data_IF_813570078158
#
_entry.id   IF_813570078158
#
_cell.length_a   1.000
_cell.length_b   1.000
_cell.length_c   1.000
_cell.angle_alpha   90.00
_cell.angle_beta   90.00
_cell.angle_gamma   90.00
#
_symmetry.space_group_name_H-M   'P 1'
#
loop_
_entity.id
_entity.type
_entity.pdbx_description
1 polymer ?
#
# COMPACT_ATOMS: atom_id res chain seq x y z
N UNK A 1 7.44 14.68 -3.15
CA UNK A 1 8.60 14.20 -3.56
C UNK A 1 9.08 14.57 -4.90
N UNK A 2 9.99 14.44 -5.35
CA UNK A 2 10.62 14.42 -6.99
C UNK A 2 10.30 12.92 -7.53
N UNK A 3 10.47 13.07 -8.88
CA UNK A 3 10.17 12.14 -9.91
C UNK A 3 11.05 10.38 -9.60
N UNK A 4 11.96 11.16 -9.50
CA UNK A 4 13.35 10.04 -9.79
C UNK A 4 13.08 9.15 -8.18
N UNK A 5 12.99 9.73 -6.88
CA UNK A 5 12.89 9.37 -5.74
C UNK A 5 11.63 8.23 -5.34
N UNK A 6 10.59 8.93 -6.45
CA UNK A 6 9.09 8.13 -6.44
C UNK A 6 9.85 6.93 -7.14
N UNK A 7 10.37 6.87 -8.20
CA UNK A 7 11.09 5.83 -9.02
C UNK A 7 11.63 4.62 -8.35
N UNK A 8 12.78 5.09 -7.64
CA UNK A 8 13.47 4.23 -6.42
C UNK A 8 13.01 3.97 -5.63
N UNK A 9 11.70 4.59 -5.23
CA UNK A 9 11.30 3.93 -3.70
C UNK A 9 10.30 2.98 -4.78
N UNK A 10 9.34 3.02 -5.35
CA UNK A 10 8.95 2.15 -6.23
C UNK A 10 9.65 0.73 -6.71
N UNK A 11 11.16 0.78 -6.94
CA UNK A 11 11.98 0.06 -7.07
C UNK A 11 12.71 -0.94 -6.22
N UNK A 12 12.57 -0.06 -5.22
CA UNK A 12 12.94 -0.98 -3.55
C UNK A 12 12.08 -1.59 -2.71
N UNK A 13 10.94 -1.91 -3.49
CA UNK A 13 9.50 -2.31 -2.78
C UNK A 13 10.12 -3.90 -2.58
N UNK A 14 10.64 -4.58 -3.69
CA UNK A 14 10.99 -6.23 -3.53
C UNK A 14 12.50 -5.94 -2.75
N UNK A 15 13.23 -5.30 -2.63
CA UNK A 15 14.54 -5.38 -2.00
C UNK A 15 13.97 -5.27 -0.28
N UNK A 16 12.95 -4.61 0.03
CA UNK A 16 12.50 -4.35 1.09
C UNK A 16 12.07 -5.96 1.88
N UNK A 17 10.67 -6.48 0.81
CA UNK A 17 10.27 -7.81 1.17
C UNK A 17 11.63 -8.73 1.43
N UNK A 18 12.57 -8.85 0.03
CA UNK A 18 13.31 -10.01 0.42
C UNK A 18 14.21 -9.59 1.77
N UNK A 19 14.84 -7.94 2.15
CA UNK A 19 15.07 -8.09 3.56
C UNK A 19 14.57 -8.91 4.38
N UNK A 20 13.12 -9.07 4.61
CA UNK A 20 12.28 -9.47 5.69
C UNK A 20 11.95 -10.73 5.29
N UNK A 21 12.40 -10.96 4.03
CA UNK A 21 12.20 -13.00 3.76
C UNK A 21 13.95 -13.48 4.41
N UNK A 22 15.19 -12.80 4.12
CA UNK A 22 16.25 -13.15 4.30
C UNK A 22 16.30 -13.31 6.40
N UNK A 23 15.56 -11.68 7.05
CA UNK A 23 15.55 -12.11 8.11
C UNK A 23 14.89 -13.36 9.04
N UNK A 24 13.91 -13.60 8.47
CA UNK A 24 12.86 -14.89 8.48
C UNK A 24 13.38 -16.05 8.76
N UNK A 25 14.32 -16.16 7.25
CA UNK A 25 15.02 -17.25 7.13
C UNK A 25 16.39 -17.43 7.92
N UNK A 26 17.15 -16.05 8.06
CA UNK A 26 18.34 -15.89 9.28
C UNK A 26 17.43 -16.33 10.55
N UNK A 27 16.19 -16.85 11.01
CA UNK A 27 15.83 -17.11 12.22
C UNK A 27 15.87 -15.82 13.32
N UNK A 28 15.64 -14.81 12.32
CA UNK A 28 15.43 -13.78 13.82
C UNK A 28 13.94 -13.56 14.74
N UNK A 29 13.00 -14.07 14.33
CA UNK A 29 11.82 -13.94 14.75
C UNK A 29 11.38 -15.52 15.96
N UNK A 30 12.40 -16.19 15.74
CA UNK A 30 12.72 -17.73 16.00
C UNK A 30 11.76 -17.81 17.65
N UNK A 31 12.54 -17.21 18.71
CA UNK A 31 12.33 -16.78 19.67
C UNK A 31 10.86 -16.07 20.10
N UNK A 32 10.06 -15.28 19.26
CA UNK A 32 9.31 -14.56 19.37
C UNK A 32 7.94 -15.53 19.94
N UNK A 33 7.26 -15.20 21.38
CA UNK A 33 6.11 -16.28 21.96
C UNK A 33 4.93 -16.17 21.41
N UNK A 34 4.18 -17.19 21.33
CA UNK A 34 2.86 -17.24 20.89
C UNK A 34 2.16 -16.24 21.65
N UNK A 35 1.42 -14.99 21.05
CA UNK A 35 1.00 -13.77 21.47
C UNK A 35 -0.69 -14.55 21.87
N UNK A 36 -0.99 -14.08 23.27
CA UNK A 36 -2.69 -13.68 23.50
C UNK A 36 -3.20 -12.66 22.57
N UNK A 37 -2.43 -11.77 22.19
CA UNK A 37 -3.11 -10.52 21.20
C UNK A 37 -1.69 -9.98 20.79
N UNK A 38 -2.22 -8.81 19.70
CA UNK A 38 -1.15 -8.36 18.40
C UNK A 38 -1.57 -6.91 18.36
N UNK A 39 -0.49 -6.36 19.13
CA UNK A 39 -0.78 -4.61 18.38
C UNK A 39 0.13 -3.96 17.42
N UNK A 40 -0.23 -4.25 16.22
CA UNK A 40 0.63 -2.80 15.26
C UNK A 40 0.24 -1.52 15.59
N UNK A 41 1.30 -0.64 15.62
CA UNK A 41 1.47 0.27 16.48
C UNK A 41 2.41 1.50 15.30
N UNK A 42 1.72 2.63 14.91
CA UNK A 42 2.00 3.45 14.14
C UNK A 42 1.39 4.66 13.77
N UNK A 43 2.21 6.01 13.46
CA UNK A 43 1.44 6.92 13.16
C UNK A 43 1.89 7.33 11.63
N UNK A 44 2.32 6.52 11.05
CA UNK A 44 2.52 6.91 9.43
C UNK A 44 1.24 6.13 8.62
N UNK A 45 0.71 6.79 7.49
CA UNK A 45 -0.17 6.63 6.73
C UNK A 45 0.05 5.14 5.88
N UNK A 46 1.41 4.55 5.61
CA UNK A 46 1.94 3.57 4.49
C UNK A 46 2.02 2.54 5.81
N UNK A 47 2.59 2.87 7.20
CA UNK A 47 2.61 1.75 7.85
C UNK A 47 1.27 1.03 8.22
N UNK A 48 0.24 2.03 8.36
CA UNK A 48 -0.74 1.51 8.83
C UNK A 48 -1.48 1.07 7.46
N UNK A 49 -1.01 1.27 6.51
CA UNK A 49 -2.32 0.89 5.59
C UNK A 49 -1.74 -1.00 5.39
N UNK A 50 -0.26 -0.58 5.60
CA UNK A 50 0.24 -2.23 5.73
C UNK A 50 -0.38 -3.22 6.75
N UNK A 51 -0.31 -2.79 7.74
CA UNK A 51 -0.97 -3.15 9.25
C UNK A 51 -2.34 -3.66 8.39
N UNK A 52 -3.63 -2.74 8.13
CA UNK A 52 -4.65 -2.74 7.62
C UNK A 52 -4.35 -4.05 6.54
N UNK A 53 -3.76 -4.11 5.86
CA UNK A 53 -3.57 -5.49 4.84
C UNK A 53 -3.27 -6.33 5.22
N UNK A 54 -2.21 -6.86 6.36
CA UNK A 54 -2.15 -7.97 7.08
C UNK A 54 -3.09 -8.36 7.52
N UNK A 55 -4.04 -7.46 8.30
CA UNK A 55 -5.26 -7.87 8.94
C UNK A 55 -5.99 -8.60 7.90
N UNK A 56 -6.61 -7.76 6.97
CA UNK A 56 -7.01 -8.65 5.65
C UNK A 56 -7.06 -9.70 5.01
N UNK A 57 -5.27 -9.84 5.11
CA UNK A 57 -4.87 -11.00 4.88
C UNK A 57 -4.69 -11.84 5.63
N UNK A 58 -4.81 -12.17 6.54
CA UNK A 58 -4.28 -13.24 7.83
C UNK A 58 -5.95 -13.68 8.46
N UNK A 59 -6.78 -13.83 7.48
CA UNK A 59 -8.51 -14.14 8.15
C UNK A 59 -8.14 -15.58 8.96
N UNK A 60 -7.21 -16.22 9.19
CA UNK A 60 -6.90 -17.37 9.78
C UNK A 60 -5.99 -17.14 11.37
N UNK A 61 -5.97 -15.62 11.36
CA UNK A 61 -5.37 -15.24 12.31
C UNK A 61 -5.90 -16.10 13.82
N UNK A 62 -4.88 -16.92 14.97
CA UNK A 62 -5.02 -17.20 15.89
C UNK A 62 -5.45 -16.30 17.39
N UNK A 63 -4.57 -15.33 17.21
CA UNK A 63 -4.37 -14.09 18.09
C UNK A 63 -5.00 -12.79 17.62
N UNK A 64 -5.89 -12.30 18.03
CA UNK A 64 -6.29 -10.83 17.53
C UNK A 64 -5.45 -9.81 17.23
N UNK A 65 -5.82 -9.25 16.03
CA UNK A 65 -4.70 -8.35 15.26
C UNK A 65 -4.93 -6.68 15.61
N UNK A 66 -4.47 -5.95 16.36
CA UNK A 66 -4.81 -4.65 16.97
C UNK A 66 -4.00 -3.46 15.49
N UNK A 67 -4.53 -2.20 15.50
CA UNK A 67 -3.52 -1.40 15.36
C UNK A 67 -3.97 -0.28 16.40
N UNK A 68 -3.18 0.13 16.50
CA UNK A 68 -3.36 1.87 17.42
C UNK A 68 -2.01 2.64 17.09
N UNK A 69 -2.17 3.91 17.78
CA UNK A 69 -1.39 4.87 17.80
C UNK A 69 -0.91 4.94 18.74
N UNK A 70 -1.17 4.43 19.91
CA UNK A 70 -0.46 4.43 21.12
C UNK A 70 -0.49 3.24 21.72
N UNK A 71 -0.03 2.83 23.10
CA UNK A 71 0.28 1.45 23.72
C UNK A 71 -1.04 1.49 24.24
N UNK A 72 -1.54 0.11 24.14
CA UNK A 72 -3.28 0.02 24.67
C UNK A 72 -3.07 -0.28 26.27
N UNK A 73 -4.31 0.07 27.00
CA UNK A 73 -3.27 -0.44 28.46
C UNK A 73 -3.63 -1.86 28.91
N UNK A 74 -4.43 -2.51 28.18
CA UNK A 74 -4.24 -4.06 28.00
C UNK A 74 -3.12 -4.80 27.98
N UNK A 75 -2.22 -4.33 27.43
CA UNK A 75 -0.93 -4.67 26.73
C UNK A 75 0.00 -4.85 27.70
N UNK A 76 0.45 -6.15 28.20
CA UNK A 76 1.45 -6.82 29.12
C UNK A 76 2.27 -8.25 28.49
N UNK A 77 2.96 -8.75 29.35
CA UNK A 77 4.04 -9.79 29.21
C UNK A 77 3.73 -10.99 28.41
N UNK A 78 2.14 -11.34 27.51
CA UNK A 78 1.50 -11.94 26.65
C UNK A 78 0.98 -11.58 25.26
N UNK A 79 1.74 -10.04 25.39
CA UNK A 79 1.37 -9.78 23.88
C UNK A 79 2.90 -9.29 22.96
N UNK A 80 2.05 -9.25 22.07
CA UNK A 80 2.98 -8.86 21.15
C UNK A 80 2.89 -7.49 20.37
N UNK A 81 3.89 -6.63 20.38
CA UNK A 81 3.81 -5.26 19.90
C UNK A 81 4.39 -5.27 18.81
N UNK A 82 3.92 -4.66 17.65
CA UNK A 82 4.96 -3.77 16.39
C UNK A 82 5.13 -3.00 16.85
N UNK A 83 5.96 -1.79 16.20
CA UNK A 83 6.12 -0.25 16.01
C UNK A 83 6.18 -0.48 14.73
N UNK A 84 5.99 0.37 13.95
CA UNK A 84 6.11 0.41 12.23
C UNK A 84 6.63 2.12 12.26
N UNK A 85 7.78 2.50 11.75
CA UNK A 85 7.70 3.74 11.79
C UNK A 85 9.30 3.88 10.38
N UNK A 86 8.99 4.38 9.63
CA UNK A 86 10.11 5.19 9.16
C UNK A 86 10.96 6.93 9.09
N UNK A 87 10.15 7.34 10.48
CA UNK A 87 10.45 8.09 11.57
C UNK A 87 11.18 8.18 12.44
N UNK A 88 12.31 8.72 12.10
CA UNK A 88 13.75 8.27 13.16
C UNK A 88 13.20 9.54 14.50
N UNK A 89 12.80 10.51 14.33
CA UNK A 89 12.05 11.14 15.83
C UNK A 89 10.58 11.25 15.93
N UNK A 90 10.11 10.15 15.43
CA UNK A 90 8.78 9.88 15.98
C UNK A 90 8.59 9.87 17.67
N UNK A 91 7.69 10.32 18.19
CA UNK A 91 7.63 10.00 19.85
C UNK A 91 6.96 8.74 20.08
N UNK A 92 6.36 7.73 19.00
CA UNK A 92 6.17 6.67 18.86
C UNK A 92 7.48 5.45 19.68
N UNK A 93 8.70 6.42 19.99
CA UNK A 93 9.66 5.81 20.70
C UNK A 93 9.14 5.37 22.48
N UNK A 94 8.75 6.60 22.92
CA UNK A 94 8.04 5.62 24.20
C UNK A 94 7.01 4.81 24.26
N UNK A 95 6.44 4.75 23.12
CA UNK A 95 5.72 3.00 23.16
C UNK A 95 6.82 2.13 23.73
N UNK A 96 7.96 1.83 22.67
CA UNK A 96 8.93 0.98 22.38
C UNK A 96 8.96 0.80 24.52
N UNK A 97 9.39 1.72 24.88
CA UNK A 97 9.69 1.70 26.03
C UNK A 97 9.27 1.12 27.39
N UNK A 98 7.37 1.88 27.12
CA UNK A 98 6.71 1.24 28.13
C UNK A 98 6.33 -0.28 27.53
N UNK A 99 6.81 -0.75 26.45
CA UNK A 99 6.10 -1.68 26.11
C UNK A 99 6.67 -2.99 26.63
N UNK A 100 8.05 -2.67 26.75
CA UNK A 100 9.10 -3.18 27.32
C UNK A 100 9.24 -3.54 29.18
N UNK A 101 9.10 -2.39 29.45
CA UNK A 101 8.82 -2.61 31.18
C UNK A 101 7.69 -3.12 31.19
N UNK A 102 6.33 -3.26 30.50
CA UNK A 102 5.39 -3.86 30.28
C UNK A 102 5.52 -5.56 30.43
N UNK A 103 7.06 -6.07 30.22
CA UNK A 103 7.42 -7.07 29.68
C UNK A 103 6.37 -7.95 28.49
N UNK A 104 5.83 -6.92 27.02
CA UNK A 104 5.48 -7.01 26.30
C UNK A 104 6.81 -7.44 25.61
N UNK A 105 6.30 -8.43 24.35
CA UNK A 105 7.47 -8.90 23.11
C UNK A 105 7.32 -7.89 22.16
N UNK A 106 8.85 -7.61 21.70
CA UNK A 106 8.53 -6.17 20.91
C UNK A 106 9.39 -6.23 19.34
N UNK A 107 8.73 -5.70 18.50
CA UNK A 107 9.25 -5.84 17.10
C UNK A 107 9.22 -4.43 16.50
N UNK A 108 10.13 -4.30 16.22
CA UNK A 108 10.77 -2.65 15.39
C UNK A 108 11.43 -3.01 14.62
N UNK A 109 10.10 -2.40 13.22
CA UNK A 109 10.46 -2.22 11.87
C UNK A 109 11.04 -0.78 11.61
N UNK A 110 12.48 -0.76 11.54
CA UNK A 110 13.20 0.23 11.48
C UNK A 110 13.49 1.69 10.91
N UNK A 111 13.77 3.09 11.50
CA UNK A 111 14.43 3.61 10.16
C UNK A 111 16.14 3.68 10.25
N UNK A 112 16.41 2.91 11.06
CA UNK A 112 17.87 2.42 11.48
C UNK A 112 18.63 3.04 11.87
N UNK A 113 18.88 4.44 12.49
CA UNK A 113 18.97 5.34 13.04
C UNK A 113 17.92 6.23 14.22
N UNK A 114 18.56 7.34 14.98
CA UNK A 114 17.92 7.90 15.90
C UNK A 114 17.52 7.39 16.89
N UNK A 115 15.71 8.55 17.76
CA UNK A 115 15.67 8.24 19.30
C UNK A 115 14.48 6.86 18.95
N UNK A 116 13.92 6.44 18.12
CA UNK A 116 13.36 5.61 17.89
C UNK A 116 14.20 3.98 17.74
N UNK A 117 15.46 3.76 17.18
CA UNK A 117 15.78 3.04 17.33
C UNK A 117 16.92 2.70 18.33
N UNK A 118 17.27 3.65 19.12
CA UNK A 118 17.66 4.07 20.59
C UNK A 118 16.76 3.36 21.53
N UNK A 119 15.80 3.65 21.51
CA UNK A 119 14.73 3.34 22.45
C UNK A 119 14.39 1.54 22.28
N UNK A 120 15.01 0.70 21.56
CA UNK A 120 14.76 -0.41 21.48
C UNK A 120 16.36 -1.21 22.35
N UNK A 121 15.33 -2.14 22.79
CA UNK A 121 15.77 -2.78 23.90
C UNK A 121 17.32 -4.20 23.49
N UNK A 122 17.33 -4.74 24.34
CA UNK A 122 18.39 -5.73 23.61
C UNK A 122 17.07 -6.98 23.55
N UNK A 123 15.94 -7.21 24.10
CA UNK A 123 14.76 -8.26 23.70
C UNK A 123 13.92 -7.49 22.60
N UNK A 124 14.16 -6.10 22.22
CA UNK A 124 13.33 -5.97 20.89
C UNK A 124 13.83 -6.45 19.89
N UNK A 125 13.07 -7.27 18.87
CA UNK A 125 13.06 -8.12 17.93
C UNK A 125 13.50 -6.72 16.68
N UNK A 126 14.31 -6.22 16.13
CA UNK A 126 14.70 -5.16 15.33
C UNK A 126 14.91 -5.65 13.78
N UNK A 127 13.86 -5.68 12.57
CA UNK A 127 14.14 -6.14 11.48
C UNK A 127 14.82 -4.68 10.65
N UNK A 128 15.90 -5.60 10.00
CA UNK A 128 17.06 -4.98 8.93
C UNK A 128 16.18 -3.89 8.10
N UNK A 129 16.81 -3.23 7.66
CA UNK A 129 16.33 -2.18 6.49
C UNK A 129 17.28 -2.51 5.01
N UNK A 130 17.37 -2.56 4.08
CA UNK A 130 18.24 -1.78 3.31
C UNK A 130 18.86 -0.58 3.10
N UNK A 131 19.71 -0.89 2.96
CA UNK A 131 20.85 0.11 3.11
C UNK A 131 20.62 1.66 2.27
N UNK A 132 19.99 1.51 0.95
CA UNK A 132 19.29 2.53 0.01
C UNK A 132 18.41 2.88 0.48
N UNK A 133 17.70 2.61 1.59
CA UNK A 133 16.22 2.84 1.39
C UNK A 133 15.89 4.08 2.49
N UNK A 134 15.37 5.50 2.15
CA UNK A 134 15.31 6.43 2.84
C UNK A 134 13.63 6.93 3.38
N UNK A 135 12.83 6.06 2.95
CA UNK A 135 11.52 6.12 3.85
C UNK A 135 10.91 4.09 3.69
N UNK A 136 10.20 4.17 4.58
CA UNK A 136 9.10 3.26 4.66
C UNK A 136 8.95 2.31 3.30
N UNK A 137 8.92 0.98 3.07
CA UNK A 137 7.94 -0.09 2.31
C UNK A 137 6.75 -0.53 2.86
N UNK A 138 6.09 -0.01 1.94
CA UNK A 138 4.51 -0.77 2.42
C UNK A 138 4.80 -2.39 2.10
N UNK A 139 5.50 -2.89 0.66
CA UNK A 139 5.76 -4.51 1.06
C UNK A 139 6.79 -4.89 2.29
N UNK A 140 7.52 -4.24 2.47
CA UNK A 140 8.71 -4.07 3.98
C UNK A 140 8.05 -4.98 4.68
N UNK A 141 6.66 -3.44 5.03
CA UNK A 141 6.04 -4.03 6.31
C UNK A 141 5.54 -4.33 6.08
N UNK A 142 4.34 -5.08 5.09
CA UNK A 142 3.62 -6.45 5.06
C UNK A 142 4.68 -7.54 5.11
N UNK A 143 5.84 -7.68 4.61
CA UNK A 143 6.46 -9.02 5.14
C UNK A 143 6.92 -9.68 6.50
N UNK A 144 7.88 -7.85 6.46
CA UNK A 144 8.14 -7.95 8.19
C UNK A 144 7.16 -8.68 9.32
N UNK A 145 5.99 -7.92 9.10
CA UNK A 145 4.67 -8.54 10.04
C UNK A 145 4.45 -9.35 9.92
N UNK A 146 4.10 -10.10 8.80
CA UNK A 146 3.51 -11.53 8.16
C UNK A 146 4.87 -12.59 8.76
N UNK A 147 6.27 -12.50 8.21
CA UNK A 147 7.42 -13.36 8.42
C UNK A 147 7.21 -13.07 10.35
N UNK A 148 7.24 -12.19 11.07
CA UNK A 148 7.17 -12.15 12.63
C UNK A 148 6.15 -13.21 13.20
N UNK A 149 4.54 -12.79 12.53
CA UNK A 149 3.11 -13.44 13.00
C UNK A 149 3.29 -14.80 12.43
N UNK A 150 3.96 -15.34 11.46
CA UNK A 150 4.29 -16.66 10.87
C UNK A 150 4.83 -17.41 12.33
N UNK A 151 6.35 -16.52 12.31
CA UNK A 151 7.36 -17.04 13.35
C UNK A 151 6.33 -17.56 14.50
N UNK A 152 5.72 -16.17 15.06
CA UNK A 152 4.79 -16.60 16.45
C UNK A 152 3.63 -17.49 16.26
N UNK A 153 3.19 -18.44 15.62
CA UNK A 153 2.17 -19.15 14.88
C UNK A 153 0.52 -18.21 15.24
N UNK A 154 1.00 -17.33 14.50
CA UNK A 154 -0.37 -16.16 14.75
C UNK A 154 -1.29 -17.00 13.50
N UNK A 155 0.06 -16.04 12.30
CA UNK A 155 -0.42 -17.08 11.04
C UNK A 155 -0.14 -18.12 9.86
N UNK A 156 -0.04 -18.37 8.84
CA UNK A 156 0.78 -19.20 8.05
C UNK A 156 0.94 -18.86 6.87
N UNK A 157 0.54 -17.67 6.64
CA UNK A 157 0.55 -16.36 5.30
C UNK A 157 2.56 -15.93 5.27
N UNK A 158 3.24 -16.06 5.89
CA UNK A 158 4.23 -15.12 5.13
C UNK A 158 5.49 -16.29 5.88
N UNK A 159 6.24 -17.32 5.72
CA UNK A 159 7.27 -18.28 5.71
C UNK A 159 7.93 -17.50 4.49
N UNK A 160 9.54 -17.89 5.00
CA UNK A 160 10.49 -17.30 4.73
C UNK A 160 10.06 -17.35 3.00
N UNK A 161 10.19 -19.09 2.80
CA UNK A 161 10.28 -18.80 1.41
C UNK A 161 8.73 -18.16 0.28
N UNK A 162 7.99 -18.24 1.17
CA UNK A 162 6.76 -17.60 0.19
C UNK A 162 6.88 -15.90 0.32
N UNK A 163 7.78 -15.25 1.47
CA UNK A 163 8.08 -14.09 1.23
C UNK A 163 9.08 -13.95 0.04
N UNK A 164 10.15 -14.77 0.04
CA UNK A 164 10.85 -14.91 -1.30
C UNK A 164 10.55 -14.59 -2.62
N UNK A 165 9.35 -15.43 -2.72
CA UNK A 165 8.62 -15.78 -3.94
C UNK A 165 8.00 -14.33 -4.17
N UNK A 166 7.37 -14.11 -3.37
CA UNK A 166 6.91 -12.81 -3.46
C UNK A 166 7.60 -11.54 -3.72
N UNK A 167 9.16 -11.56 -2.99
CA UNK A 167 9.95 -10.47 -3.50
C UNK A 167 10.31 -10.65 -4.99
N UNK A 168 10.30 -11.78 -5.85
CA UNK A 168 10.78 -11.86 -6.76
C UNK A 168 9.94 -11.46 -7.87
N UNK A 169 8.20 -11.63 -7.50
CA UNK A 169 7.59 -11.68 -8.33
C UNK A 169 7.14 -9.93 -8.42
N UNK A 170 7.53 -9.11 -7.32
CA UNK A 170 7.39 -7.58 -6.79
C UNK A 170 8.89 -7.23 -7.64
N UNK A 171 10.20 -7.40 -8.30
CA UNK A 171 11.36 -7.51 -8.31
C UNK A 171 11.02 -7.36 -10.27
N UNK A 172 10.03 -8.36 -10.84
CA UNK A 172 9.51 -8.69 -12.12
C UNK A 172 8.64 -7.69 -12.53
N UNK A 173 8.02 -7.29 -11.52
CA UNK A 173 7.06 -5.95 -12.06
C UNK A 173 7.85 -4.44 -11.89
N UNK A 174 8.80 -4.05 -10.87
CA UNK A 174 9.42 -3.01 -11.43
C UNK A 174 10.44 -3.42 -12.39
N UNK A 175 10.63 -4.63 -13.06
CA UNK A 175 11.24 -4.09 -14.09
C UNK A 175 10.24 -4.07 -15.76
N UNK A 176 9.28 -4.34 -15.25
CA UNK A 176 7.93 -4.38 -15.96
C UNK A 176 7.81 -2.49 -16.11
N UNK A 177 7.69 -2.36 -14.92
CA UNK A 177 7.47 -0.80 -14.57
C UNK A 177 9.01 0.11 -15.11
N UNK A 178 9.77 -0.27 -15.26
CA UNK A 178 11.03 0.85 -15.80
C UNK A 178 10.93 1.58 -16.57
N UNK A 179 11.95 2.89 -16.24
CA UNK A 179 11.84 3.93 -16.73
C UNK A 179 11.94 3.46 -19.04
N UNK A 180 12.69 2.74 -19.11
CA UNK A 180 13.06 2.40 -20.50
C UNK A 180 12.24 1.84 -21.14
N UNK A 181 10.91 1.18 -20.84
CA UNK A 181 10.20 0.36 -20.79
C UNK A 181 9.09 1.85 -21.79
N UNK A 182 8.87 0.89 -23.17
CA UNK A 182 7.53 1.30 -23.71
C UNK A 182 6.47 1.51 -23.09
N UNK A 183 5.61 2.10 -23.29
CA UNK A 183 4.48 2.94 -23.06
C UNK A 183 3.22 1.66 -23.06
N UNK A 184 3.10 1.53 -24.27
CA UNK A 184 2.46 0.01 -24.54
C UNK A 184 2.62 -1.57 -24.16
N UNK A 185 3.74 -1.51 -23.29
CA UNK A 185 4.33 -2.52 -22.44
C UNK A 185 4.75 -2.05 -20.98
N UNK A 186 3.97 -1.02 -20.59
CA UNK A 186 4.66 -0.66 -18.89
C UNK A 186 2.86 -0.32 -18.77
N UNK A 187 2.90 -1.12 -17.47
CA UNK A 187 1.54 -0.93 -16.79
C UNK A 187 1.59 -0.05 -16.42
N UNK A 188 2.17 0.76 -15.30
CA UNK A 188 2.91 1.48 -14.90
C UNK A 188 2.40 3.21 -15.78
N UNK A 189 2.98 3.21 -17.08
CA UNK A 189 2.96 4.50 -17.86
C UNK A 189 1.22 4.60 -18.64
N UNK A 190 0.96 3.11 -18.38
CA UNK A 190 -0.85 3.20 -19.33
C UNK A 190 -1.62 3.48 -17.73
N UNK A 191 -1.04 3.34 -16.31
CA UNK A 191 -2.12 4.35 -15.50
C UNK A 191 -2.20 5.71 -15.48
N UNK A 192 -0.84 5.92 -15.40
CA UNK A 192 -0.38 7.05 -15.33
C UNK A 192 -1.07 8.19 -16.65
N UNK A 193 -1.18 7.82 -17.90
CA UNK A 193 -1.35 8.11 -18.93
C UNK A 193 -3.53 8.29 -18.92
N UNK A 194 -3.94 7.02 -18.18
CA UNK A 194 -4.82 7.33 -17.73
C UNK A 194 -5.70 8.36 -16.64
N UNK A 195 -4.86 8.37 -15.39
CA UNK A 195 -5.09 9.27 -15.20
C UNK A 195 -4.85 10.43 -15.09
N UNK A 196 -4.06 11.36 -16.37
CA UNK A 196 -3.24 12.27 -16.53
C UNK A 196 -4.51 13.35 -16.94
N UNK A 197 -4.75 14.47 -16.67
CA UNK A 197 -5.73 15.40 -16.92
C UNK A 197 -7.24 15.41 -16.13
N UNK A 198 -7.42 13.94 -14.93
CA UNK A 198 -8.55 13.89 -14.45
C UNK A 198 -8.51 14.02 -12.85
N UNK A 199 -9.82 13.87 -12.93
CA UNK A 199 -9.64 13.54 -11.28
C UNK A 199 -10.26 11.98 -10.84
N UNK A 200 -9.02 11.96 -10.00
CA UNK A 200 -9.32 10.58 -10.46
C UNK A 200 -9.01 9.49 -8.97
N UNK A 201 -9.80 8.73 -9.19
CA UNK A 201 -10.69 7.91 -8.24
C UNK A 201 -10.13 6.24 -8.43
N UNK A 202 -9.59 6.05 -7.40
CA UNK A 202 -8.61 4.47 -7.10
C UNK A 202 -9.79 3.49 -6.37
N UNK A 203 -10.20 2.67 -6.88
CA UNK A 203 -11.51 1.58 -6.12
C UNK A 203 -11.20 0.26 -5.79
N UNK A 204 -11.47 -0.38 -4.41
CA UNK A 204 -10.97 -1.52 -4.51
C UNK A 204 -12.04 -2.52 -3.93
N UNK A 205 -11.91 -3.96 -4.50
CA UNK A 205 -12.90 -4.90 -3.91
C UNK A 205 -12.53 -5.64 -3.07
N UNK A 206 -13.19 -5.31 -1.88
CA UNK A 206 -13.13 -5.82 -0.88
C UNK A 206 -11.66 -5.47 0.11
N UNK A 207 -11.69 -5.53 1.34
CA UNK A 207 -11.06 -4.84 2.37
C UNK A 207 -9.43 -4.77 2.14
N UNK A 208 -8.68 -6.02 1.09
CA UNK A 208 -7.13 -5.66 0.70
C UNK A 208 -7.44 -4.64 -0.08
N UNK A 209 -8.07 -4.51 -0.99
CA UNK A 209 -8.07 -3.88 -2.20
C UNK A 209 -7.97 -2.71 -1.99
N UNK A 210 -9.44 -2.36 -1.45
CA UNK A 210 -9.43 -1.17 -0.83
C UNK A 210 -8.33 -0.58 0.12
N UNK A 211 -7.64 -1.45 0.93
CA UNK A 211 -6.40 -0.71 1.19
C UNK A 211 -5.12 -0.45 -0.10
N UNK A 212 -5.32 -1.07 -0.65
CA UNK A 212 -4.59 -1.09 -1.96
C UNK A 212 -4.96 0.47 -2.65
N UNK A 213 -6.19 0.50 -2.51
CA UNK A 213 -6.70 1.92 -3.52
C UNK A 213 -6.38 2.76 -2.45
N UNK A 214 -6.36 3.13 -1.35
CA UNK A 214 -6.24 4.00 -0.31
C UNK A 214 -4.24 4.16 -0.39
N UNK A 215 -3.32 3.45 -0.52
CA UNK A 215 -2.14 3.29 -0.67
C UNK A 215 -2.13 4.45 -1.69
N UNK A 216 -2.42 3.73 -2.99
CA UNK A 216 -2.61 4.12 -4.45
C UNK A 216 -2.76 5.97 -4.40
N UNK A 217 -3.96 6.08 -3.63
CA UNK A 217 -4.16 7.54 -3.64
C UNK A 217 -2.97 8.51 -2.47
N UNK A 218 -2.36 7.36 -1.63
CA UNK A 218 -1.50 8.01 -1.20
C UNK A 218 -0.22 8.64 -2.00
N UNK A 219 0.07 7.76 -2.71
CA UNK A 219 1.50 7.39 -3.47
C UNK A 219 0.59 8.77 -4.74
N UNK A 220 -0.32 8.98 -5.01
CA UNK A 220 -0.38 10.01 -6.54
C UNK A 220 -0.15 11.28 -5.55
N UNK A 221 -0.70 11.64 -4.14
CA UNK A 221 -0.93 12.65 -3.71
C UNK A 221 0.76 13.05 -3.58
N UNK A 222 1.77 12.40 -2.91
CA UNK A 222 2.72 12.64 -2.73
C UNK A 222 3.84 13.00 -4.33
N UNK A 223 3.13 12.50 -5.40
CA UNK A 223 3.48 12.90 -6.75
C UNK A 223 2.94 14.34 -7.22
N UNK A 224 2.23 14.93 -6.44
CA UNK A 224 1.09 16.11 -6.60
C UNK A 224 -0.32 15.98 -7.48
N UNK A 225 -0.48 14.76 -7.36
CA UNK A 225 -2.23 14.29 -7.97
C UNK A 225 -3.02 13.55 -7.15
N UNK A 226 -3.77 14.67 -6.44
CA UNK A 226 -4.75 14.82 -5.31
C UNK A 226 -5.58 13.42 -6.49
N UNK A 227 -5.88 12.14 -5.44
CA UNK A 227 -6.65 11.28 -5.83
C UNK A 227 -7.52 10.78 -4.42
N UNK A 228 -8.61 9.77 -4.93
CA UNK A 228 -9.20 8.84 -3.79
C UNK A 228 -9.18 7.75 -3.54
N UNK A 229 -8.98 6.88 -2.45
CA UNK A 229 -9.19 5.73 -2.69
C UNK A 229 -10.67 5.34 -1.68
N UNK A 230 -11.34 4.38 -2.08
CA UNK A 230 -12.54 3.87 -1.76
C UNK A 230 -12.48 2.41 -2.32
N UNK A 231 -13.70 2.23 -1.54
CA UNK A 231 -14.38 0.83 -2.21
C UNK A 231 -15.11 0.77 -3.85
N UNK A 232 -15.04 -0.25 -4.41
CA UNK A 232 -16.03 0.04 -5.71
C UNK A 232 -17.50 -0.21 -5.25
N UNK A 233 -17.92 -0.24 -4.30
CA UNK A 233 -19.23 -0.35 -3.90
C UNK A 233 -19.45 1.17 -3.49
N UNK A 234 -18.75 1.92 -2.70
CA UNK A 234 -18.73 3.44 -2.86
C UNK A 234 -18.56 4.18 -3.54
N UNK A 235 -17.61 3.95 -4.52
CA UNK A 235 -17.71 4.21 -5.75
C UNK A 235 -19.07 4.27 -6.71
N UNK A 236 -19.43 3.32 -6.94
CA UNK A 236 -20.70 2.94 -7.54
C UNK A 236 -22.20 4.01 -6.83
N UNK A 237 -22.25 3.92 -5.57
CA UNK A 237 -23.08 4.98 -4.99
C UNK A 237 -23.00 5.94 -5.22
N UNK A 238 -21.69 6.83 -5.75
CA UNK A 238 -21.55 7.98 -5.92
C UNK A 238 -21.74 8.53 -7.48
N UNK A 239 -21.27 6.97 -8.25
CA UNK A 239 -21.18 7.29 -9.87
C UNK A 239 -22.34 8.56 -9.93
N UNK A 240 -23.85 8.45 -9.75
CA UNK A 240 -24.24 9.69 -10.11
C UNK A 240 -23.91 10.56 -10.15
N UNK A 241 -23.27 10.97 -8.79
CA UNK A 241 -22.86 12.55 -8.60
C UNK A 241 -21.68 12.89 -9.17
N UNK A 242 -20.78 11.57 -9.21
CA UNK A 242 -18.99 11.67 -10.49
C UNK A 242 -19.32 12.23 -11.72
N UNK A 243 -20.22 11.11 -12.42
CA UNK A 243 -19.91 11.37 -13.83
C UNK A 243 -20.84 12.94 -13.80
N UNK A 244 -20.22 13.48 -15.00
CA UNK A 244 -20.14 14.61 -15.93
C UNK A 244 -21.72 14.84 -16.19
N UNK A 245 -22.14 15.77 -15.58
CA UNK A 245 -23.62 16.32 -15.72
C UNK A 245 -23.39 16.56 -17.73
N UNK A 246 -25.17 15.80 -18.19
CA UNK A 246 -24.96 15.94 -20.00
C UNK A 246 -25.25 17.48 -19.74
N UNK A 247 -26.14 18.32 -18.89
CA UNK A 247 -25.83 19.76 -18.87
C UNK A 247 -24.48 20.25 -19.10
N UNK A 248 -24.19 19.97 -18.41
CA UNK A 248 -21.95 20.35 -18.50
C UNK A 248 -21.42 20.61 -20.04
N UNK A 249 -21.72 18.84 -20.14
CA UNK A 249 -21.15 18.79 -21.78
C UNK A 249 -21.70 19.62 -22.68
N UNK A 250 -23.28 19.48 -22.73
CA UNK A 250 -23.81 20.34 -23.24
C UNK A 250 -23.29 22.28 -23.60
N UNK A 251 -23.33 22.67 -22.40
CA UNK A 251 -22.57 23.69 -22.38
C UNK A 251 -20.82 24.53 -22.76
N UNK A 252 -20.67 22.83 -22.38
CA UNK A 252 -19.04 22.77 -23.44
C UNK A 252 -19.13 23.08 -24.59
N UNK A 253 -19.63 22.31 -25.53
CA UNK A 253 -19.86 22.23 -26.71
C UNK A 253 -20.53 23.25 -27.32
N UNK A 254 -21.22 24.52 -26.54
CA UNK A 254 -21.95 25.91 -27.13
C UNK A 254 -20.94 27.13 -26.54
N UNK A 255 -20.21 26.43 -25.77
CA UNK A 255 -19.38 28.07 -24.91
C UNK A 255 -18.07 28.25 -26.42
N UNK A 256 -18.54 29.80 -26.84
CA UNK A 256 -17.50 30.42 -27.60
C UNK A 256 -16.59 31.54 -26.17
N UNK A 257 -15.58 31.25 -26.23
CA UNK A 257 -14.45 31.72 -25.73
C UNK A 257 -14.82 33.43 -25.79
N UNK A 258 -14.95 33.51 -27.37
CA UNK A 258 -14.92 35.14 -27.36
C UNK A 258 -16.04 35.79 -27.44
N UNK A 259 -17.03 34.93 -27.37
CA UNK A 259 -18.53 35.57 -26.77
C UNK A 259 -18.83 35.25 -25.56
N UNK A 260 -18.84 34.78 -24.91
CA UNK A 260 -19.10 34.11 -23.27
C UNK A 260 -17.97 34.26 -22.70
N UNK A 261 -16.92 34.63 -22.97
CA UNK A 261 -16.27 35.18 -22.17
C UNK A 261 -15.25 33.95 -21.55
N UNK A 262 -13.95 34.14 -21.04
CA UNK A 262 -13.26 33.02 -20.43
C UNK A 262 -14.43 32.32 -19.21
N UNK A 263 -14.11 30.71 -18.99
CA UNK A 263 -14.62 30.02 -18.58
C UNK A 263 -14.49 30.39 -16.91
N UNK A 264 -15.21 31.47 -15.95
CA UNK A 264 -14.72 31.84 -15.04
C UNK A 264 -15.35 30.53 -13.60
N UNK A 265 -15.10 29.28 -13.97
CA UNK A 265 -15.70 28.08 -13.10
C UNK A 265 -14.74 27.14 -13.18
N UNK A 266 -14.30 26.88 -12.27
CA UNK A 266 -12.87 26.18 -12.31
C UNK A 266 -13.64 24.92 -13.20
N UNK A 267 -13.06 24.60 -14.29
CA UNK A 267 -13.82 22.90 -15.29
C UNK A 267 -13.55 21.89 -14.54
N UNK A 268 -14.68 21.57 -13.91
CA UNK A 268 -13.79 20.29 -13.72
C UNK A 268 -13.79 19.06 -14.19
N UNK A 269 -12.43 18.51 -13.74
CA UNK A 269 -11.53 17.57 -14.59
C UNK A 269 -12.53 16.20 -14.70
N UNK A 270 -12.44 15.80 -15.97
CA UNK A 270 -13.32 14.72 -16.62
C UNK A 270 -12.48 13.62 -15.46
N UNK A 271 -13.33 12.62 -15.20
CA UNK A 271 -13.59 11.92 -13.72
C UNK A 271 -12.55 10.57 -14.66
N UNK A 272 -11.80 9.90 -14.22
CA UNK A 272 -10.33 8.54 -13.81
C UNK A 272 -10.97 7.36 -13.58
N UNK A 273 -11.99 6.49 -13.30
CA UNK A 273 -11.99 5.40 -11.82
C UNK A 273 -10.40 4.04 -12.43
N UNK A 274 -9.58 3.46 -11.27
CA UNK A 274 -8.84 2.68 -11.66
C UNK A 274 -9.74 1.70 -10.34
N UNK A 275 -9.93 0.90 -11.07
CA UNK A 275 -10.59 -0.27 -9.96
C UNK A 275 -9.29 -1.70 -9.74
N UNK A 276 -9.22 -1.85 -9.06
CA UNK A 276 -7.98 -2.58 -8.54
C UNK A 276 -8.79 -4.06 -7.35
N UNK A 277 -8.32 -5.50 -8.20
CA UNK A 277 -9.01 -6.39 -7.72
C UNK A 277 -8.30 -7.39 -7.55
N UNK A 278 -8.79 -8.88 -7.08
CA UNK A 278 -8.32 -10.22 -6.97
C UNK A 278 -8.83 -10.68 -8.46
N UNK A 279 -7.62 -11.50 -9.17
CA UNK A 279 -7.94 -11.91 -10.63
C UNK A 279 -9.14 -13.05 -10.51
N UNK A 280 -9.67 -13.26 -9.34
CA UNK A 280 -11.09 -14.27 -9.05
C UNK A 280 -11.70 -13.31 -8.77
N UNK A 281 -12.26 -12.00 -8.45
CA UNK A 281 -13.30 -11.15 -8.50
C UNK A 281 -13.63 -10.14 -9.77
N UNK A 282 -12.24 -10.10 -10.47
CA UNK A 282 -12.23 -9.27 -11.93
C UNK A 282 -13.35 -9.48 -12.52
N UNK A 283 -13.92 -10.61 -12.84
CA UNK A 283 -15.06 -10.90 -13.93
C UNK A 283 -16.37 -9.92 -13.29
N UNK A 284 -16.67 -10.16 -12.27
CA UNK A 284 -17.81 -9.59 -11.25
C UNK A 284 -18.08 -8.09 -11.55
N UNK A 285 -16.67 -7.46 -11.11
CA UNK A 285 -16.12 -6.25 -10.72
C UNK A 285 -15.96 -5.10 -12.25
N UNK A 286 -15.81 -5.99 -13.21
CA UNK A 286 -16.14 -5.49 -14.91
C UNK A 286 -17.25 -5.55 -15.60
N UNK A 287 -18.08 -6.84 -14.83
CA UNK A 287 -19.58 -6.27 -15.13
C UNK A 287 -20.29 -5.35 -14.64
N UNK A 288 -19.79 -5.05 -13.07
CA UNK A 288 -20.21 -4.09 -12.39
C UNK A 288 -20.10 -2.39 -12.95
N UNK A 289 -18.96 -2.39 -13.63
CA UNK A 289 -18.34 -1.31 -14.24
C UNK A 289 -18.55 -1.06 -15.25
N UNK A 290 -19.19 -2.22 -16.65
CA UNK A 290 -19.35 -2.11 -18.24
C UNK A 290 -19.58 -0.35 -18.20
N UNK A 291 -21.07 -0.32 -17.74
CA UNK A 291 -21.68 0.71 -18.00
C UNK A 291 -20.69 2.70 -18.06
N UNK A 292 -19.66 2.17 -17.49
CA UNK A 292 -18.76 3.43 -17.04
C UNK A 292 -17.48 3.77 -18.12
N UNK A 293 -17.82 4.19 -19.04
CA UNK A 293 -16.80 4.34 -19.54
C UNK A 293 -15.22 4.91 -19.10
N UNK A 294 -15.78 5.42 -18.22
CA UNK A 294 -14.34 6.81 -17.36
C UNK A 294 -13.54 5.57 -16.08
N UNK A 295 -14.16 4.13 -16.37
CA UNK A 295 -13.83 2.83 -15.08
C UNK A 295 -13.34 1.97 -16.24
N UNK A 296 -11.82 1.81 -15.87
CA UNK A 296 -10.92 0.36 -15.74
C UNK A 296 -11.01 -0.45 -14.68
N UNK A 297 -10.54 -2.06 -14.93
CA UNK A 297 -10.19 -2.67 -14.30
C UNK A 297 -9.12 -3.52 -14.00
N UNK A 298 -8.49 -3.10 -13.40
CA UNK A 298 -7.25 -3.66 -13.41
C UNK A 298 -6.64 -5.05 -11.84
N UNK A 299 -6.09 -5.74 -12.85
CA UNK A 299 -5.79 -7.18 -11.61
C UNK A 299 -4.54 -7.07 -12.04
N UNK A 300 -3.79 -7.61 -11.46
CA UNK A 300 -2.03 -8.26 -11.64
C UNK A 300 -1.70 -9.54 -11.90
N UNK A 301 -3.19 -10.08 -12.66
CA UNK A 301 -2.67 -11.39 -13.44
C UNK A 301 -4.29 -11.18 -14.29
N UNK A 302 -4.15 -11.78 -15.63
CA UNK A 302 -5.47 -11.78 -16.94
C UNK A 302 -5.74 -13.36 -16.52
N UNK A 303 -4.81 -14.33 -16.77
CA UNK A 303 -5.09 -15.51 -15.37
C UNK A 303 -4.96 -16.56 -14.61
N UNK A 304 -6.19 -16.96 -14.11
CA UNK A 304 -7.00 -17.28 -12.78
C UNK A 304 -5.65 -18.48 -12.46
N UNK A 305 -4.08 -18.76 -12.42
CA UNK A 305 -3.72 -19.19 -11.65
C UNK A 305 -3.35 -19.06 -10.54
N UNK A 306 -3.46 -20.10 -9.39
CA UNK A 306 -3.63 -20.01 -8.00
C UNK A 306 -2.01 -19.53 -7.61
N UNK A 307 -2.38 -18.09 -7.20
CA UNK A 307 -1.00 -17.52 -6.84
C UNK A 307 -1.16 -17.13 -5.36
N UNK A 308 -0.39 -17.03 -4.26
CA UNK A 308 -0.42 -16.57 -2.89
C UNK A 308 -0.91 -15.62 -3.25
N UNK A 309 -2.07 -14.68 -2.30
CA UNK A 309 -2.75 -13.70 -2.64
C UNK A 309 -1.72 -12.62 -2.20
N UNK A 310 -0.65 -12.70 -1.31
CA UNK A 310 0.40 -11.59 -1.08
C UNK A 310 0.95 -11.26 -2.42
N UNK A 311 1.16 -12.01 -3.30
CA UNK A 311 1.81 -11.65 -4.59
C UNK A 311 1.27 -10.76 -5.43
N UNK A 312 -0.19 -10.84 -5.10
CA UNK A 312 -1.45 -9.82 -5.84
C UNK A 312 -1.37 -8.59 -5.47
N UNK A 313 -1.11 -8.55 -4.13
CA UNK A 313 -1.29 -6.99 -3.46
C UNK A 313 0.18 -6.75 -3.43
N UNK A 314 1.10 -6.92 -3.58
CA UNK A 314 2.62 -6.34 -3.52
C UNK A 314 2.57 -6.29 -4.65
N UNK A 315 2.49 -7.09 -5.40
CA UNK A 315 2.41 -6.84 -7.01
C UNK A 315 2.00 -5.59 -7.87
N UNK A 316 1.11 -5.54 -7.01
CA UNK A 316 -0.25 -4.52 -7.53
C UNK A 316 0.61 -2.41 -6.78
N UNK A 317 0.76 -3.06 -5.18
CA UNK A 317 0.81 -2.26 -4.66
C UNK A 317 2.58 -1.30 -5.55
N UNK A 318 3.59 -2.13 -5.85
CA UNK A 318 4.75 -1.81 -6.72
C UNK A 318 4.00 -0.47 -7.71
N UNK A 319 3.45 -1.36 -8.90
CA UNK A 319 2.79 -1.02 -10.01
C UNK A 319 1.98 0.28 -9.55
N UNK A 320 1.40 0.63 -8.35
CA UNK A 320 1.46 1.91 -8.04
C UNK A 320 2.08 2.96 -8.00
N UNK A 321 3.06 2.50 -7.02
CA UNK A 321 4.42 3.75 -6.41
C UNK A 321 4.75 3.90 -7.73
N UNK A 322 5.07 2.58 -9.25
CA UNK A 322 5.78 3.42 -10.14
C UNK A 322 4.81 4.04 -11.09
N UNK A 323 3.33 4.20 -10.79
CA UNK A 323 2.66 4.51 -11.57
C UNK A 323 2.60 6.16 -11.28
N UNK A 324 2.33 6.48 -9.81
CA UNK A 324 2.88 7.51 -9.59
C UNK A 324 4.23 8.56 -9.68
N UNK A 325 5.52 7.73 -10.11
CA UNK A 325 6.43 8.50 -10.31
C UNK A 325 6.47 9.24 -12.12
N UNK A 326 5.72 8.56 -12.54
CA UNK A 326 4.89 9.02 -14.09
C UNK A 326 4.25 9.85 -14.12
N UNK A 327 3.30 10.36 -13.11
CA UNK A 327 2.10 11.22 -13.22
C UNK A 327 2.93 12.51 -13.53
N UNK A 328 4.15 12.76 -12.80
CA UNK A 328 5.01 14.28 -13.32
C UNK A 328 5.32 15.02 -14.19
N UNK A 329 5.78 13.38 -15.12
CA UNK A 329 6.64 13.28 -16.55
C UNK A 329 6.48 14.34 -17.84
N UNK A 330 5.16 15.23 -17.85
CA UNK A 330 5.53 16.13 -18.91
C UNK A 330 4.73 17.46 -18.46
N UNK A 331 6.00 18.18 -17.90
CA UNK A 331 5.30 19.65 -18.16
C UNK A 331 6.22 20.61 -18.89
#
# INVERSE_FOLDING_TARGET
MDPHSLTLTAAAEGAHLRAAASAAADGLFDDLPEPRAVVLITNESRARLAAEAVIALAADARAPITIARSLPRFVGALDLVFVLTDDPGDPIAEVLAEADRRGAATVLVDPGEGPVRAAASSRTVVVPRPAMSAVGSFCGYVGAVLGALTAARVTALGPAAVLDDVADAVDAEAVACAPDRDLLVNPARQWAEWMRGHSVVVAGEGDVWRTVAELAAAWLLDAGLPAHGTTVSDMLRASGALAPSPAAALDDLFHDPLIDGPVDGGRMLPLSVIAVTSPADAPAVRARLEPFEWARVECPAEEVEVRHPLVDVCVTAARVAAAAAYVPEEG
#
